data_IF_923592810938
#
_entry.id   IF_923592810938
#
_cell.length_a   1.000
_cell.length_b   1.000
_cell.length_c   1.000
_cell.angle_alpha   90.00
_cell.angle_beta   90.00
_cell.angle_gamma   90.00
#
_symmetry.space_group_name_H-M   'P 1'
#
loop_
_entity.id
_entity.type
_entity.pdbx_description
1 polymer ?
#
# COMPACT_ATOMS: atom_id res chain seq x y z
N UNK A 1 9.63 33.15 15.65
CA UNK A 1 9.05 32.09 15.91
C UNK A 1 7.92 31.54 14.60
N UNK A 2 7.74 30.28 13.95
CA UNK A 2 6.99 29.88 13.23
C UNK A 2 5.90 29.46 14.04
N UNK A 3 4.21 30.05 13.79
CA UNK A 3 3.19 29.16 14.37
C UNK A 3 3.33 27.67 13.94
N UNK A 4 3.12 27.00 15.05
CA UNK A 4 2.89 25.60 15.33
C UNK A 4 2.01 25.12 14.25
N UNK A 5 0.89 25.21 13.55
CA UNK A 5 0.08 25.28 13.00
C UNK A 5 0.41 24.95 11.12
N UNK A 6 2.00 25.79 11.19
CA UNK A 6 2.24 25.97 9.74
C UNK A 6 3.52 24.50 9.62
N UNK A 7 3.85 24.03 10.75
CA UNK A 7 4.72 22.71 11.19
C UNK A 7 3.93 21.71 10.76
N UNK A 8 3.02 21.82 11.48
CA UNK A 8 2.09 20.29 10.78
C UNK A 8 1.64 20.31 9.45
N UNK A 9 1.24 21.54 8.61
CA UNK A 9 0.99 21.43 7.34
C UNK A 9 2.03 20.98 6.42
N UNK A 10 3.24 21.70 6.83
CA UNK A 10 4.28 20.72 6.27
C UNK A 10 4.83 19.75 6.57
N UNK A 11 4.73 18.73 7.55
CA UNK A 11 4.52 17.46 7.98
C UNK A 11 4.05 16.78 7.28
N UNK A 12 2.30 17.06 7.54
CA UNK A 12 1.50 16.20 6.98
C UNK A 12 1.82 16.21 5.29
N UNK A 13 2.16 17.36 4.40
CA UNK A 13 2.71 17.26 3.10
C UNK A 13 3.91 16.25 3.29
N UNK A 14 4.68 16.48 3.43
CA UNK A 14 5.99 15.36 3.25
C UNK A 14 5.34 13.95 3.62
N UNK A 15 4.50 13.82 4.83
CA UNK A 15 4.25 12.35 5.03
C UNK A 15 3.59 12.03 4.14
N UNK A 16 2.29 12.92 3.29
CA UNK A 16 1.57 12.33 2.29
C UNK A 16 2.55 12.35 0.83
N UNK A 17 3.69 13.51 0.37
CA UNK A 17 4.06 12.80 -0.72
C UNK A 17 5.51 11.13 -0.92
N UNK A 18 5.41 11.04 0.44
CA UNK A 18 6.40 10.06 0.64
C UNK A 18 5.47 8.50 0.76
N UNK A 19 4.49 8.83 1.47
CA UNK A 19 3.40 7.92 0.80
C UNK A 19 3.06 7.37 -0.39
N UNK A 20 2.47 8.51 -1.17
CA UNK A 20 2.34 8.53 -2.74
C UNK A 20 3.26 8.24 -3.66
N UNK A 21 4.59 8.21 -3.54
CA UNK A 21 6.25 8.09 -3.86
C UNK A 21 6.47 6.48 -3.33
N UNK A 22 5.79 5.96 -2.69
CA UNK A 22 6.22 4.43 -2.05
C UNK A 22 5.01 3.65 -2.41
N UNK A 23 3.83 3.95 -2.56
CA UNK A 23 2.49 2.93 -2.31
C UNK A 23 1.64 3.61 -3.31
N UNK A 24 1.98 4.52 -3.99
CA UNK A 24 0.49 4.71 -5.27
C UNK A 24 0.53 3.89 -6.25
N UNK A 25 1.69 3.57 -6.51
CA UNK A 25 1.98 2.21 -8.08
C UNK A 25 1.49 1.28 -7.18
N UNK A 26 1.86 0.85 -5.95
CA UNK A 26 1.28 -0.68 -5.95
C UNK A 26 -0.37 -0.61 -5.20
N UNK A 27 -1.07 0.56 -4.99
CA UNK A 27 -2.34 0.67 -4.50
C UNK A 27 -3.27 0.79 -5.89
N UNK A 28 -2.78 1.65 -6.81
CA UNK A 28 -2.98 1.50 -8.55
C UNK A 28 -2.75 -0.43 -8.98
N UNK A 29 -2.20 -0.94 -8.67
CA UNK A 29 -2.11 -2.57 -9.40
C UNK A 29 -2.82 -3.15 -8.60
N UNK A 30 -3.47 -2.98 -6.99
CA UNK A 30 -4.41 -3.33 -6.52
C UNK A 30 -5.67 -3.09 -7.07
N UNK A 31 -5.75 -1.73 -7.57
CA UNK A 31 -7.15 -1.24 -7.96
C UNK A 31 -7.43 -1.42 -9.23
N UNK A 32 -5.98 -1.49 -9.63
CA UNK A 32 -6.82 -1.88 -11.58
C UNK A 32 -7.42 -4.02 -11.20
N UNK A 33 -6.59 -4.01 -10.57
CA UNK A 33 -6.93 -6.19 -10.40
C UNK A 33 -8.70 -5.83 -9.86
N UNK A 34 -9.08 -4.96 -9.41
CA UNK A 34 -10.26 -5.05 -8.76
C UNK A 34 -11.53 -4.43 -10.13
N UNK A 35 -10.76 -2.66 -10.26
CA UNK A 35 -12.47 -2.20 -10.93
C UNK A 35 -11.85 -2.52 -12.56
N UNK A 36 -10.46 -3.67 -12.75
CA UNK A 36 -10.13 -3.87 -14.42
C UNK A 36 -10.46 -2.49 -15.54
N UNK A 37 -10.24 -1.74 -14.91
CA UNK A 37 -10.57 -0.28 -15.46
C UNK A 37 -9.18 0.95 -15.14
N UNK A 38 -8.25 1.30 -16.20
CA UNK A 38 -6.99 2.18 -15.59
C UNK A 38 -7.92 3.50 -15.76
N UNK A 39 -8.52 3.77 -15.99
CA UNK A 39 -8.88 5.10 -15.75
C UNK A 39 -9.73 5.06 -14.76
N UNK A 40 -10.69 4.53 -14.57
CA UNK A 40 -11.05 4.62 -13.10
C UNK A 40 -10.65 4.37 -11.80
N UNK A 41 -9.76 3.16 -11.88
CA UNK A 41 -8.44 2.77 -10.60
C UNK A 41 -7.48 4.45 -10.09
N UNK A 42 -6.87 5.18 -11.65
CA UNK A 42 -6.58 6.33 -11.57
C UNK A 42 -7.44 7.24 -10.41
N UNK A 43 -8.27 7.62 -11.25
CA UNK A 43 -9.63 8.41 -9.87
C UNK A 43 -9.68 7.85 -8.74
N UNK A 44 -10.35 6.11 -8.50
CA UNK A 44 -10.14 5.76 -7.09
C UNK A 44 -9.08 6.04 -6.31
N UNK A 45 -7.84 6.19 -6.93
CA UNK A 45 -6.57 6.18 -6.34
C UNK A 45 -6.49 8.18 -5.75
N UNK A 46 -6.62 8.24 -6.52
CA UNK A 46 -6.73 9.86 -6.42
C UNK A 46 -7.68 10.29 -5.28
N UNK A 47 -9.00 9.69 -5.29
CA UNK A 47 -10.15 9.70 -4.30
C UNK A 47 -9.63 9.22 -3.20
N UNK A 48 -8.84 8.32 -2.68
CA UNK A 48 -8.38 7.30 -1.73
C UNK A 48 -7.09 8.36 -0.89
N UNK A 49 -6.05 8.90 -1.86
CA UNK A 49 -5.22 10.01 -1.32
C UNK A 49 -5.43 11.31 -0.78
N UNK A 50 -6.78 11.55 -1.48
CA UNK A 50 -7.20 12.42 -0.92
C UNK A 50 -7.79 12.48 0.58
N UNK A 51 -8.40 11.39 0.40
CA UNK A 51 -8.84 11.04 2.36
C UNK A 51 -7.57 11.11 3.47
N UNK A 52 -6.30 10.74 2.86
CA UNK A 52 -5.01 10.13 3.53
C UNK A 52 -4.78 11.26 4.43
N UNK A 53 -4.99 12.57 4.40
CA UNK A 53 -4.61 13.39 5.48
C UNK A 53 -5.18 13.38 6.85
N UNK A 54 -7.00 12.76 6.39
CA UNK A 54 -7.37 13.04 8.15
C UNK A 54 -7.46 11.62 8.44
N UNK A 55 -6.43 10.62 8.46
CA UNK A 55 -6.20 9.61 8.42
C UNK A 55 -4.44 9.59 8.93
N UNK A 56 -3.74 10.04 8.58
CA UNK A 56 -2.55 10.31 8.48
C UNK A 56 -1.70 9.45 9.46
N UNK A 57 -2.30 10.22 10.60
CA UNK A 57 -1.64 9.83 11.77
C UNK A 57 -1.73 7.84 12.47
N UNK A 58 -2.77 7.56 11.65
CA UNK A 58 -3.25 6.46 11.74
C UNK A 58 -2.31 5.20 10.87
N UNK A 59 -2.29 5.99 10.08
CA UNK A 59 -1.72 5.49 8.68
C UNK A 59 0.00 5.05 9.19
N UNK A 60 0.71 6.17 9.45
CA UNK A 60 2.05 6.41 9.54
C UNK A 60 2.54 6.01 11.44
N UNK A 61 1.23 5.56 12.06
CA UNK A 61 1.32 5.15 13.54
C UNK A 61 2.39 4.55 13.78
N UNK A 62 3.19 4.32 14.96
CA UNK A 62 4.54 3.30 15.26
C UNK A 62 4.14 2.29 14.86
N UNK A 63 4.75 1.12 14.62
CA UNK A 63 4.34 -0.37 14.72
C UNK A 63 2.96 -0.81 13.82
N UNK A 64 2.37 0.09 13.02
CA UNK A 64 1.60 0.42 12.11
C UNK A 64 1.67 -0.28 10.74
N UNK A 65 1.08 -1.10 10.29
CA UNK A 65 1.60 -1.50 8.91
C UNK A 65 1.07 -0.49 8.48
N UNK A 66 1.73 -0.14 7.34
CA UNK A 66 1.42 1.36 6.26
C UNK A 66 0.43 0.64 5.09
N UNK A 67 0.21 -0.40 4.22
CA UNK A 67 0.38 -1.04 3.76
C UNK A 67 -1.21 -1.49 3.72
N UNK A 68 -1.25 -2.03 4.76
CA UNK A 68 -2.88 -2.33 5.60
C UNK A 68 -3.44 -1.25 5.88
N UNK A 69 -3.44 -0.25 6.32
CA UNK A 69 -4.18 0.89 6.19
C UNK A 69 -4.42 1.29 5.42
N UNK A 70 -3.66 1.61 4.20
CA UNK A 70 -3.78 2.26 2.96
C UNK A 70 -4.98 1.11 1.90
N UNK A 71 -4.48 -0.25 2.10
CA UNK A 71 -5.45 -1.49 1.12
C UNK A 71 -6.73 -1.32 2.41
N UNK A 72 -6.75 -1.06 3.74
CA UNK A 72 -8.22 -1.19 4.15
C UNK A 72 -9.05 0.43 4.19
N UNK A 73 -8.13 1.14 3.96
CA UNK A 73 -9.22 2.42 3.16
C UNK A 73 -9.35 2.22 1.70
N UNK A 74 -8.47 1.59 0.93
CA UNK A 74 -9.16 1.28 -1.15
C UNK A 74 -9.92 0.11 -0.37
N UNK A 75 -10.61 -0.83 0.46
CA UNK A 75 -11.41 -1.54 0.51
C UNK A 75 -12.57 -0.73 0.95
N UNK A 76 -12.66 -0.17 2.25
CA UNK A 76 -13.33 0.94 2.73
C UNK A 76 -14.30 1.62 1.40
N UNK A 77 -12.91 2.58 1.08
CA UNK A 77 -13.67 3.35 -0.30
C UNK A 77 -14.41 2.56 -1.04
N UNK A 78 -14.09 1.61 -2.03
CA UNK A 78 -14.62 0.80 -2.60
C UNK A 78 -15.77 0.10 -2.60
N UNK A 79 -15.58 -0.39 -1.31
CA UNK A 79 -16.92 -1.01 -1.12
C UNK A 79 -17.87 0.26 -0.45
N UNK A 80 -18.08 1.50 -0.13
CA UNK A 80 -18.62 2.48 0.20
C UNK A 80 -18.99 2.90 -1.61
N UNK A 81 -18.30 3.32 -2.29
CA UNK A 81 -18.67 3.40 -3.81
C UNK A 81 -19.21 2.16 -4.37
N UNK A 82 -18.81 0.87 -4.21
CA UNK A 82 -19.55 -0.42 -5.07
C UNK A 82 -21.09 -0.30 -4.09
N UNK A 83 -21.43 -0.13 -3.01
CA UNK A 83 -22.83 0.14 -2.51
C UNK A 83 -23.66 0.67 -3.56
N UNK A 84 -23.01 1.75 -4.47
CA UNK A 84 -24.06 2.24 -4.43
C UNK A 84 -24.43 2.09 -5.69
N UNK A 85 -23.97 0.88 -6.82
CA UNK A 85 -23.96 0.02 -7.84
C UNK A 85 -23.37 -1.80 -7.50
N UNK A 86 -24.68 -1.96 -7.35
CA UNK A 86 -25.17 -3.79 -7.22
C UNK A 86 -24.49 -4.56 -6.48
N UNK A 87 -24.59 -5.34 -5.57
CA UNK A 87 -23.96 -6.81 -5.52
C UNK A 87 -23.45 -7.39 -6.12
N UNK A 88 -21.98 -7.13 -5.82
CA UNK A 88 -20.71 -8.02 -6.28
C UNK A 88 -19.87 -8.32 -5.47
N UNK A 89 -20.22 -9.47 -4.29
CA UNK A 89 -19.09 -10.34 -3.91
C UNK A 89 -17.49 -9.96 -4.37
N UNK A 90 -16.84 -9.29 -4.51
CA UNK A 90 -15.95 -8.94 -5.16
C UNK A 90 -14.72 -9.98 -4.58
N UNK A 91 -15.04 -11.53 -5.35
CA UNK A 91 -13.82 -12.32 -4.86
C UNK A 91 -12.65 -11.58 -5.32
N UNK A 92 -11.85 -10.85 -3.96
CA UNK A 92 -10.23 -10.00 -4.26
C UNK A 92 -9.73 -11.70 -5.07
N UNK A 93 -8.81 -10.97 -6.50
CA UNK A 93 -7.98 -11.78 -6.98
C UNK A 93 -6.88 -12.26 -6.02
N UNK A 94 -6.42 -13.95 -6.44
CA UNK A 94 -5.25 -14.41 -5.79
C UNK A 94 -4.17 -14.30 -6.72
N UNK A 95 -4.02 -12.83 -6.45
CA UNK A 95 -2.53 -12.23 -7.39
C UNK A 95 -1.24 -13.29 -6.94
N UNK A 96 -1.22 -14.26 -5.92
CA UNK A 96 -0.13 -14.82 -5.86
C UNK A 96 0.66 -15.84 -6.65
N UNK A 97 0.17 -15.79 -7.92
CA UNK A 97 0.68 -16.85 -9.22
C UNK A 97 1.53 -15.73 -10.17
N UNK A 98 0.89 -14.11 -10.24
CA UNK A 98 1.49 -13.68 -11.64
C UNK A 98 3.26 -13.25 -11.25
N UNK A 99 3.22 -12.81 -9.55
CA UNK A 99 4.75 -11.81 -9.62
C UNK A 99 5.70 -13.16 -8.99
N UNK A 100 5.19 -14.05 -8.23
CA UNK A 100 6.07 -15.18 -7.84
C UNK A 100 6.77 -15.83 -8.33
N UNK A 101 6.57 -16.04 -9.90
CA UNK A 101 7.60 -16.90 -11.11
C UNK A 101 9.13 -15.47 -10.94
N UNK A 102 8.74 -14.20 -10.41
CA UNK A 102 9.67 -13.15 -11.29
C UNK A 102 10.43 -12.61 -9.71
N UNK A 103 10.30 -13.22 -8.50
CA UNK A 103 10.70 -12.81 -7.49
C UNK A 103 11.94 -13.81 -6.67
N UNK A 104 13.32 -13.85 -6.66
CA UNK A 104 13.80 -14.72 -5.82
C UNK A 104 13.31 -15.47 -4.34
N UNK A 105 13.07 -16.30 -3.56
CA UNK A 105 12.47 -16.98 -2.74
C UNK A 105 12.67 -15.56 -1.75
N UNK A 106 13.20 -14.99 -1.18
CA UNK A 106 13.35 -14.09 -0.01
C UNK A 106 12.99 -12.59 -0.35
N UNK A 107 12.63 -12.04 -2.06
CA UNK A 107 12.05 -11.28 -2.05
C UNK A 107 10.56 -11.39 -2.37
N UNK A 108 9.92 -12.82 -2.68
CA UNK A 108 8.61 -13.65 -2.62
C UNK A 108 8.43 -13.46 -1.13
N UNK A 109 8.83 -14.33 -0.29
CA UNK A 109 8.52 -14.13 1.32
C UNK A 109 8.14 -13.21 2.02
N UNK A 110 9.46 -12.05 1.35
CA UNK A 110 8.96 -10.92 1.95
C UNK A 110 8.24 -9.91 1.44
N UNK A 111 7.90 -10.48 0.23
CA UNK A 111 6.61 -9.61 -0.27
C UNK A 111 5.38 -9.90 0.04
N UNK A 112 5.11 -11.30 0.08
CA UNK A 112 4.33 -12.44 0.58
C UNK A 112 3.72 -12.08 1.95
N UNK A 113 4.34 -11.82 3.31
CA UNK A 113 4.42 -11.73 4.35
C UNK A 113 4.02 -9.89 4.59
N UNK A 114 4.51 -8.92 3.55
CA UNK A 114 3.61 -8.07 4.00
C UNK A 114 3.04 -7.24 2.96
N UNK A 115 2.46 -7.91 1.48
CA UNK A 115 1.44 -7.91 0.94
C UNK A 115 -0.21 -8.38 1.15
N UNK A 116 0.66 -10.40 1.86
CA UNK A 116 -0.93 -11.15 1.91
C UNK A 116 -1.08 -11.06 3.60
N UNK A 117 -0.23 -11.22 4.57
CA UNK A 117 -0.48 -11.50 5.85
C UNK A 117 -0.62 -10.41 6.49
N UNK A 118 -0.04 -9.04 5.87
CA UNK A 118 -0.29 -7.50 6.78
C UNK A 118 1.17 -7.63 7.93
N UNK A 119 2.11 -8.50 7.51
CA UNK A 119 3.37 -8.25 8.63
C UNK A 119 4.02 -7.22 8.83
N UNK A 120 4.05 -6.38 9.58
CA UNK A 120 5.37 -5.27 9.77
C UNK A 120 7.23 -5.61 9.36
N UNK A 121 8.05 -4.56 8.76
CA UNK A 121 8.70 -5.03 8.28
C UNK A 121 9.70 -5.02 9.71
N UNK A 122 9.30 -5.10 11.21
CA UNK A 122 9.80 -4.99 12.04
C UNK A 122 9.96 -6.49 12.91
N UNK A 123 8.90 -6.89 12.32
CA UNK A 123 8.06 -8.61 12.93
C UNK A 123 8.67 -9.30 11.78
N UNK A 124 9.18 -8.85 10.72
CA UNK A 124 9.59 -9.23 9.75
C UNK A 124 11.17 -9.86 9.66
N UNK A 125 11.51 -8.76 10.07
CA UNK A 125 13.20 -8.31 10.84
C UNK A 125 13.39 -9.35 11.87
N UNK A 126 12.85 -9.27 12.90
CA UNK A 126 12.83 -10.26 13.81
C UNK A 126 12.45 -11.79 13.97
N UNK A 127 11.18 -12.40 12.72
CA UNK A 127 10.92 -13.54 12.13
C UNK A 127 12.26 -14.44 11.45
N UNK A 128 12.32 -13.68 10.66
CA UNK A 128 13.85 -13.79 9.71
C UNK A 128 15.23 -13.67 9.73
N UNK A 129 15.45 -12.85 11.40
CA UNK A 129 16.43 -12.73 12.35
C UNK A 129 17.35 -11.76 11.35
N UNK A 130 17.00 -10.88 10.06
CA UNK A 130 17.46 -9.45 9.26
C UNK A 130 17.42 -8.48 9.96
N UNK A 131 18.44 -7.14 9.38
CA UNK A 131 17.83 -5.85 9.88
C UNK A 131 16.96 -5.17 8.97
N UNK A 132 16.08 -4.54 9.77
CA UNK A 132 14.60 -4.11 9.01
C UNK A 132 15.50 -3.42 7.64
N UNK A 133 16.42 -2.97 7.51
CA UNK A 133 17.05 -2.28 6.32
C UNK A 133 16.91 -3.77 5.03
N UNK A 134 17.57 -4.31 5.44
CA UNK A 134 17.34 -5.56 4.60
C UNK A 134 15.73 -6.13 4.30
N UNK A 135 14.88 -5.73 5.19
CA UNK A 135 13.67 -6.00 4.62
C UNK A 135 13.05 -5.42 3.95
N UNK A 136 13.16 -3.53 4.20
CA UNK A 136 13.19 -2.42 3.42
C UNK A 136 13.52 -2.43 2.08
N UNK A 137 14.76 -3.15 1.85
CA UNK A 137 15.41 -3.46 0.56
C UNK A 137 14.62 -4.33 -0.38
N UNK A 138 14.66 -5.60 0.48
CA UNK A 138 13.89 -6.92 -0.68
C UNK A 138 12.93 -6.27 -0.94
N UNK A 139 12.38 -5.66 0.13
CA UNK A 139 10.82 -5.08 -0.18
C UNK A 139 10.49 -4.06 -1.57
N UNK A 140 11.62 -3.06 -1.67
CA UNK A 140 11.83 -2.14 -2.93
C UNK A 140 12.07 -2.96 -3.81
N UNK A 141 12.79 -4.10 -3.79
CA UNK A 141 13.27 -4.52 -5.08
C UNK A 141 12.51 -5.63 -5.64
N UNK A 142 11.66 -6.52 -4.94
CA UNK A 142 10.25 -6.85 -5.09
C UNK A 142 9.00 -5.96 -5.45
N UNK A 143 9.19 -4.56 -5.42
CA UNK A 143 8.59 -3.71 -5.74
C UNK A 143 8.71 -3.12 -7.14
N UNK A 144 10.11 -3.23 -7.37
CA UNK A 144 10.60 -3.34 -8.63
C UNK A 144 10.31 -3.76 -10.08
N UNK A 145 10.10 -5.31 -9.51
CA UNK A 145 10.09 -5.90 -10.16
C UNK A 145 8.54 -6.08 -10.97
N UNK A 146 7.72 -5.80 -9.68
CA UNK A 146 6.35 -5.79 -9.80
C UNK A 146 5.77 -4.64 -10.96
N UNK A 147 6.67 -3.20 -10.95
CA UNK A 147 5.93 -2.64 -11.74
C UNK A 147 6.68 -2.57 -13.11
N UNK A 148 7.90 -3.61 -13.32
CA UNK A 148 8.51 -3.61 -14.50
C UNK A 148 7.69 -4.66 -15.43
N UNK A 149 7.27 -5.72 -14.57
CA UNK A 149 6.05 -6.46 -15.24
C UNK A 149 4.22 -6.22 -15.29
N UNK A 150 4.19 -4.98 -14.82
CA UNK A 150 3.05 -4.64 -15.20
C UNK A 150 3.27 -3.33 -16.67
#
# INVERSE_FOLDING_TARGET
>A
MKPQRQILQEQTSFALHNLYDRYAGMLLGYLLEIVKDRDKAEEHLVSIFETIPQHIDRITGDGVNTWCELQRLARTYLAGTMYADTTSEAKFPNTANKFSALMNDEQHAVFCSIYYYGKTTAQLAQELGKTEDLIRKALREAFAIIRKAS
#
